data_IF_421272545602
#
_entry.id   IF_421272545602
#
_cell.length_a   1.000
_cell.length_b   1.000
_cell.length_c   1.000
_cell.angle_alpha   90.00
_cell.angle_beta   90.00
_cell.angle_gamma   90.00
#
_symmetry.space_group_name_H-M   'P 1'
#
loop_
_entity.id
_entity.type
_entity.pdbx_description
1 polymer ?
#
# COMPACT_ATOMS: atom_id res chain seq x y z
N UNK A 1 -15.20 -42.97 3.28
CA UNK A 1 -14.12 -42.43 2.57
C UNK A 1 -14.57 -41.69 1.59
N UNK A 2 -14.45 -40.47 2.01
CA UNK A 2 -14.65 -39.32 1.20
C UNK A 2 -13.53 -38.90 0.39
N UNK A 3 -13.64 -38.76 -1.20
CA UNK A 3 -12.32 -38.29 -1.46
C UNK A 3 -11.75 -37.21 -1.46
N UNK A 4 -10.85 -36.80 -1.08
CA UNK A 4 -10.02 -35.27 -0.89
C UNK A 4 -10.28 -34.82 -2.82
N UNK A 5 -10.88 -33.84 -2.65
CA UNK A 5 -11.00 -32.65 -3.89
C UNK A 5 -9.50 -32.26 -4.08
N UNK A 6 -8.69 -32.28 -5.40
CA UNK A 6 -8.01 -31.89 -5.49
C UNK A 6 -8.13 -29.98 -4.87
N UNK A 7 -6.86 -29.69 -4.40
CA UNK A 7 -6.19 -27.90 -4.14
C UNK A 7 -6.37 -27.70 -5.78
N UNK A 8 -7.48 -26.74 -5.65
CA UNK A 8 -7.10 -25.62 -7.02
C UNK A 8 -6.36 -24.46 -6.24
N UNK A 9 -4.70 -24.09 -6.94
CA UNK A 9 -4.48 -23.06 -6.95
C UNK A 9 -4.56 -22.17 -7.64
N UNK A 10 -5.55 -21.02 -7.35
CA UNK A 10 -5.79 -19.90 -8.40
C UNK A 10 -4.79 -18.74 -7.58
N UNK A 11 -3.87 -18.41 -8.86
CA UNK A 11 -2.98 -17.25 -8.35
C UNK A 11 -3.88 -15.73 -9.07
N UNK A 12 -3.97 -14.59 -7.95
CA UNK A 12 -4.52 -13.69 -8.63
C UNK A 12 -3.22 -12.17 -8.73
N UNK A 13 -2.59 -11.73 -9.77
CA UNK A 13 -1.32 -11.05 -9.57
C UNK A 13 -2.31 -9.57 -10.02
N UNK A 14 -1.91 -8.46 -9.26
CA UNK A 14 -2.06 -7.43 -9.68
C UNK A 14 -0.87 -6.61 -9.78
N UNK A 15 -0.53 -6.47 -11.31
CA UNK A 15 0.35 -5.98 -11.97
C UNK A 15 0.57 -4.49 -11.93
N UNK A 16 1.81 -4.10 -11.11
CA UNK A 16 1.96 -2.98 -11.62
C UNK A 16 3.71 -2.77 -11.07
N UNK A 17 4.75 -2.99 -11.21
CA UNK A 17 6.00 -2.32 -11.23
C UNK A 17 6.93 -3.70 -11.71
N UNK A 18 7.33 -3.05 -12.94
CA UNK A 18 8.71 -4.41 -13.70
C UNK A 18 10.33 -3.90 -13.09
N UNK A 19 10.04 -4.61 -11.67
CA UNK A 19 11.76 -5.01 -11.03
C UNK A 19 11.36 -6.13 -9.31
N UNK A 20 10.58 -6.90 -9.46
CA UNK A 20 11.55 -8.22 -8.91
C UNK A 20 11.44 -9.57 -9.35
N UNK A 21 12.56 -9.63 -9.74
CA UNK A 21 12.82 -11.72 -10.09
C UNK A 21 12.92 -11.96 -8.65
N UNK A 22 12.03 -13.04 -8.53
CA UNK A 22 12.23 -14.37 -8.06
C UNK A 22 13.14 -14.55 -6.82
N UNK A 23 12.68 -15.37 -5.67
CA UNK A 23 12.93 -16.58 -5.10
C UNK A 23 11.57 -17.33 -4.50
N UNK A 24 11.15 -18.08 -5.51
CA UNK A 24 10.48 -19.29 -5.21
C UNK A 24 10.61 -20.47 -6.12
N UNK A 25 11.36 -21.76 -5.62
CA UNK A 25 11.47 -22.48 -6.09
C UNK A 25 10.74 -23.64 -5.89
N UNK A 26 9.85 -24.31 -6.70
CA UNK A 26 9.70 -25.43 -6.95
C UNK A 26 8.86 -26.07 -8.23
N UNK A 27 9.62 -27.12 -8.45
CA UNK A 27 9.89 -28.20 -9.79
C UNK A 27 8.33 -28.69 -10.17
N UNK A 28 7.90 -27.94 -11.37
CA UNK A 28 7.12 -29.01 -12.24
C UNK A 28 7.22 -29.06 -13.77
N UNK A 29 6.95 -30.30 -14.11
CA UNK A 29 7.55 -30.43 -15.55
C UNK A 29 6.94 -29.55 -16.13
N UNK A 30 7.52 -29.35 -17.69
CA UNK A 30 6.57 -29.40 -18.96
C UNK A 30 5.48 -30.08 -19.71
N UNK A 31 4.44 -29.65 -20.55
CA UNK A 31 4.11 -30.17 -21.63
C UNK A 31 3.62 -28.78 -22.06
N UNK A 32 3.95 -28.55 -23.55
CA UNK A 32 3.58 -27.56 -24.39
C UNK A 32 2.08 -27.23 -24.81
N UNK A 33 1.92 -26.25 -25.05
CA UNK A 33 0.65 -26.07 -26.11
C UNK A 33 0.18 -26.50 -27.55
N UNK A 34 -1.10 -26.61 -27.29
CA UNK A 34 -1.50 -26.54 -28.52
C UNK A 34 -2.59 -25.74 -29.34
N UNK A 35 -2.22 -25.16 -30.51
CA UNK A 35 -2.95 -24.21 -31.35
C UNK A 35 -4.62 -24.31 -31.96
N UNK A 36 -5.13 -23.36 -32.05
CA UNK A 36 -6.13 -22.67 -32.56
C UNK A 36 -6.34 -21.34 -32.67
N UNK A 37 -6.33 -20.52 -33.78
CA UNK A 37 -6.86 -19.94 -34.13
C UNK A 37 -8.23 -19.26 -35.33
N UNK A 38 -8.96 -18.39 -35.24
CA UNK A 38 -9.97 -17.73 -35.18
C UNK A 38 -10.94 -17.52 -36.62
N UNK A 39 -12.56 -17.47 -36.21
CA UNK A 39 -12.90 -17.08 -37.29
C UNK A 39 -14.21 -16.95 -36.60
N UNK A 40 -15.43 -15.95 -37.11
CA UNK A 40 -15.41 -14.63 -38.46
C UNK A 40 -16.69 -13.88 -37.78
N UNK A 41 -16.70 -12.32 -37.83
CA UNK A 41 -17.78 -12.08 -38.89
C UNK A 41 -19.42 -11.56 -37.79
N UNK A 42 -19.78 -10.60 -37.93
CA UNK A 42 -20.72 -10.22 -38.85
C UNK A 42 -20.81 -8.47 -38.03
N UNK A 43 -21.29 -7.66 -39.47
CA UNK A 43 -21.36 -5.83 -39.33
C UNK A 43 -22.94 -5.83 -39.39
N UNK A 44 -23.24 -4.22 -38.76
CA UNK A 44 -24.42 -4.00 -39.39
C UNK A 44 -24.71 -2.87 -38.13
N UNK A 45 -25.27 -1.75 -37.89
CA UNK A 45 -25.17 -0.93 -38.74
C UNK A 45 -24.94 0.82 -38.45
N UNK A 46 -24.66 1.44 -39.42
CA UNK A 46 -24.64 3.45 -39.13
C UNK A 46 -25.66 3.94 -39.46
N UNK A 47 -26.31 4.75 -38.28
CA UNK A 47 -27.15 6.39 -38.88
C UNK A 47 -25.93 7.15 -38.32
N UNK A 48 -26.20 8.44 -39.21
CA UNK A 48 -25.65 9.83 -39.13
C UNK A 48 -26.70 10.77 -39.05
N UNK A 49 -26.55 11.77 -37.75
CA UNK A 49 -26.28 13.17 -38.06
C UNK A 49 -27.82 13.84 -37.90
N UNK A 50 -27.73 15.24 -37.53
CA UNK A 50 -27.20 16.10 -37.34
C UNK A 50 -26.84 17.36 -36.22
N UNK A 51 -26.02 18.00 -36.42
CA UNK A 51 -25.50 19.43 -35.48
C UNK A 51 -26.50 20.10 -35.56
N UNK A 52 -26.52 20.74 -34.40
CA UNK A 52 -27.25 22.31 -33.79
C UNK A 52 -26.26 23.17 -32.92
N UNK A 53 -26.05 24.25 -33.38
CA UNK A 53 -25.61 25.10 -32.54
C UNK A 53 -26.19 25.88 -31.20
N UNK A 54 -25.54 25.79 -30.14
CA UNK A 54 -26.11 26.58 -28.76
C UNK A 54 -24.60 27.17 -27.79
N UNK A 55 -23.95 27.90 -28.32
CA UNK A 55 -23.36 28.60 -27.25
C UNK A 55 -24.08 28.82 -26.07
N UNK A 56 -23.57 28.31 -25.29
CA UNK A 56 -23.91 28.76 -23.70
C UNK A 56 -22.64 28.93 -22.72
N UNK A 57 -22.62 30.02 -22.54
CA UNK A 57 -21.89 30.90 -21.24
C UNK A 57 -22.47 30.33 -19.78
N UNK A 58 -21.95 29.39 -19.37
CA UNK A 58 -22.02 28.97 -17.98
C UNK A 58 -20.56 28.40 -17.39
N UNK A 59 -19.91 29.29 -16.22
CA UNK A 59 -20.45 30.02 -14.88
C UNK A 59 -19.74 28.61 -14.35
N UNK A 60 -18.87 29.70 -13.51
CA UNK A 60 -18.14 28.56 -12.25
C UNK A 60 -18.27 26.76 -12.39
N UNK A 61 -16.63 26.42 -12.09
CA UNK A 61 -16.62 25.30 -11.82
C UNK A 61 -17.06 25.23 -10.50
N UNK A 62 -17.72 24.26 -9.98
CA UNK A 62 -18.29 24.17 -8.73
C UNK A 62 -16.77 22.58 -8.24
N UNK A 63 -16.20 23.36 -7.31
CA UNK A 63 -15.89 22.19 -6.23
C UNK A 63 -16.51 20.92 -5.93
N UNK A 64 -17.35 19.84 -6.77
CA UNK A 64 -17.48 19.29 -5.67
C UNK A 64 -17.11 18.85 -4.69
N UNK A 65 -17.38 18.88 -3.71
CA UNK A 65 -16.98 18.32 -2.72
C UNK A 65 -17.39 17.45 -2.43
N UNK A 66 -16.54 16.14 -3.10
CA UNK A 66 -17.48 15.17 -2.51
C UNK A 66 -17.09 14.08 -1.38
N UNK A 67 -18.64 13.94 -0.81
CA UNK A 67 -18.48 13.66 0.29
C UNK A 67 -17.48 12.51 0.77
N UNK A 68 -16.64 12.63 2.38
CA UNK A 68 -15.53 11.50 2.35
C UNK A 68 -16.18 10.28 2.62
N UNK A 69 -15.26 9.28 2.13
CA UNK A 69 -16.08 7.24 2.65
C UNK A 69 -16.68 7.37 3.81
N UNK A 70 -17.54 6.95 4.25
CA UNK A 70 -17.55 6.27 5.39
C UNK A 70 -16.80 5.96 6.52
N UNK A 71 -15.41 4.98 5.45
CA UNK A 71 -14.72 4.29 6.52
C UNK A 71 -13.26 5.21 6.90
N UNK A 72 -13.44 6.86 6.08
CA UNK A 72 -12.12 7.55 6.03
C UNK A 72 -12.79 8.48 7.81
N UNK A 73 -13.88 8.86 7.65
CA UNK A 73 -13.86 9.69 9.15
C UNK A 73 -14.83 8.92 10.51
N UNK A 74 -14.31 8.91 11.21
CA UNK A 74 -14.76 8.27 12.52
C UNK A 74 -16.02 8.81 12.75
N UNK A 75 -16.91 7.83 13.72
CA UNK A 75 -18.07 8.27 14.21
C UNK A 75 -18.06 7.45 15.45
N UNK A 76 -19.46 7.18 16.33
CA UNK A 76 -19.67 6.70 17.72
C UNK A 76 -19.75 5.13 17.70
N UNK A 77 -19.86 4.62 16.15
CA UNK A 77 -19.98 3.14 15.71
C UNK A 77 -19.11 3.10 15.51
N UNK A 78 -18.75 1.42 15.76
CA UNK A 78 -17.55 0.81 15.63
C UNK A 78 -17.77 0.48 14.27
N UNK A 79 -16.20 0.87 13.47
CA UNK A 79 -15.89 0.30 11.69
C UNK A 79 -14.40 0.10 12.10
N UNK A 80 -13.51 -0.11 10.96
CA UNK A 80 -12.39 -1.11 10.56
C UNK A 80 -12.23 -2.33 11.39
N UNK A 81 -13.39 -2.87 12.16
CA UNK A 81 -13.27 -3.98 12.52
C UNK A 81 -12.19 -5.25 11.86
N UNK A 82 -11.23 -5.91 12.45
CA UNK A 82 -10.73 -6.39 11.79
C UNK A 82 -10.01 -7.85 13.49
N UNK A 83 -10.30 -8.84 13.00
CA UNK A 83 -10.28 -9.96 13.18
C UNK A 83 -8.57 -10.19 13.26
N UNK A 84 -7.66 -10.44 14.50
CA UNK A 84 -6.33 -11.36 14.36
C UNK A 84 -6.15 -12.12 15.66
N UNK A 85 -4.95 -12.46 15.68
CA UNK A 85 -4.81 -13.31 16.24
C UNK A 85 -3.08 -12.79 17.10
N UNK A 86 -3.37 -12.62 18.58
CA UNK A 86 -2.60 -11.71 19.53
C UNK A 86 -2.04 -13.08 20.24
N UNK A 87 -2.21 -14.51 20.84
CA UNK A 87 -2.27 -15.40 21.32
C UNK A 87 -2.34 -16.64 20.31
N UNK A 88 -2.12 -17.83 20.84
CA UNK A 88 -2.54 -19.47 20.58
C UNK A 88 -4.28 -19.37 19.56
N UNK A 89 -4.28 -19.52 18.47
CA UNK A 89 -5.57 -19.60 17.36
C UNK A 89 -6.33 -20.56 17.81
N UNK A 90 -5.98 -21.99 18.67
CA UNK A 90 -7.41 -23.07 19.52
C UNK A 90 -7.81 -22.78 20.55
N UNK A 91 -7.38 -21.36 21.00
CA UNK A 91 -8.31 -20.75 22.25
C UNK A 91 -8.02 -19.08 22.07
N UNK A 92 -8.01 -18.92 21.62
CA UNK A 92 -8.31 -16.78 21.59
C UNK A 92 -9.11 -17.08 20.29
N UNK A 93 -9.38 -15.59 20.62
CA UNK A 93 -9.62 -14.70 18.57
C UNK A 93 -9.57 -12.77 19.72
N UNK A 94 -8.87 -12.95 18.80
CA UNK A 94 -8.43 -11.06 18.58
C UNK A 94 -9.29 -10.10 18.31
N UNK A 95 -9.81 -8.88 18.50
CA UNK A 95 -10.66 -7.81 17.54
C UNK A 95 -9.74 -6.78 17.90
N UNK A 96 -9.84 -6.01 16.42
CA UNK A 96 -9.41 -4.90 16.79
C UNK A 96 -10.87 -3.82 16.31
N UNK A 97 -10.93 -2.72 16.54
CA UNK A 97 -11.59 -1.59 15.73
C UNK A 97 -11.66 -0.03 15.98
N UNK A 98 -12.06 0.77 14.99
CA UNK A 98 -12.51 2.03 15.26
C UNK A 98 -13.32 2.66 16.04
N UNK A 99 -13.50 3.91 16.49
CA UNK A 99 -14.26 5.07 16.68
C UNK A 99 -14.00 6.23 16.92
N UNK A 100 -14.34 7.13 16.63
CA UNK A 100 -14.79 8.97 17.16
C UNK A 100 -13.80 8.29 18.60
N UNK A 101 -13.13 9.99 18.88
CA UNK A 101 -12.83 9.92 20.33
C UNK A 101 -13.70 10.02 21.31
N UNK A 102 -15.20 9.66 21.04
CA UNK A 102 -16.04 10.25 22.34
C UNK A 102 -16.16 8.89 22.73
N UNK A 103 -15.70 7.72 22.11
CA UNK A 103 -16.14 6.91 22.88
C UNK A 103 -14.74 6.15 23.73
N UNK A 104 -15.32 6.14 24.87
CA UNK A 104 -13.61 5.67 25.89
C UNK A 104 -13.96 4.43 26.87
N UNK A 105 -15.56 3.58 26.76
CA UNK A 105 -16.22 2.76 27.71
C UNK A 105 -16.30 1.54 26.45
N UNK A 106 -15.01 1.11 25.55
CA UNK A 106 -15.28 0.24 24.53
C UNK A 106 -15.19 -1.65 24.98
N UNK A 107 -16.62 -2.12 24.62
CA UNK A 107 -16.74 -3.41 25.05
C UNK A 107 -16.36 -4.47 23.75
N UNK A 108 -16.48 -5.70 24.34
CA UNK A 108 -16.71 -6.75 23.21
C UNK A 108 -17.48 -7.72 23.51
N UNK A 109 -18.07 -8.59 22.89
CA UNK A 109 -19.36 -9.88 23.35
C UNK A 109 -18.62 -10.91 22.33
N UNK A 110 -18.18 -12.10 23.07
CA UNK A 110 -18.30 -13.64 22.32
C UNK A 110 -19.48 -14.62 22.93
N UNK A 111 -19.62 -14.99 22.14
CA UNK A 111 -20.77 -16.50 22.60
C UNK A 111 -20.74 -18.02 21.75
N UNK A 112 -20.83 -18.37 22.19
CA UNK A 112 -21.18 -20.03 21.10
C UNK A 112 -21.99 -19.84 20.13
N UNK A 113 -21.78 -19.77 18.78
CA UNK A 113 -22.32 -19.70 17.82
C UNK A 113 -23.35 -20.85 17.97
N UNK A 114 -25.11 -20.70 18.27
CA UNK A 114 -25.60 -21.71 17.81
C UNK A 114 -26.35 -21.46 16.99
N UNK A 115 -27.23 -22.38 16.51
CA UNK A 115 -28.54 -22.32 15.68
C UNK A 115 -29.75 -21.54 16.03
N UNK A 116 -30.04 -21.31 17.55
CA UNK A 116 -30.99 -20.90 17.88
C UNK A 116 -30.60 -19.35 17.48
N UNK A 117 -32.16 -18.55 17.79
CA UNK A 117 -31.49 -16.91 17.76
C UNK A 117 -31.41 -16.66 19.16
N UNK A 118 -31.57 -16.86 20.33
CA UNK A 118 -30.84 -16.80 21.58
C UNK A 118 -29.59 -16.98 22.20
N UNK A 119 -28.55 -17.30 21.33
CA UNK A 119 -27.51 -17.61 21.82
C UNK A 119 -26.63 -16.40 22.17
N UNK A 120 -26.73 -15.25 22.16
CA UNK A 120 -26.67 -13.98 22.66
C UNK A 120 -26.69 -13.75 24.24
N UNK A 121 -27.68 -14.80 24.90
CA UNK A 121 -27.87 -14.41 26.15
C UNK A 121 -26.95 -15.01 27.25
N UNK A 122 -26.18 -15.97 26.53
CA UNK A 122 -24.96 -16.38 27.12
C UNK A 122 -23.87 -15.82 26.71
N UNK A 123 -23.53 -14.52 26.13
CA UNK A 123 -22.50 -13.56 25.73
C UNK A 123 -21.55 -13.14 26.99
N UNK A 124 -20.56 -13.68 26.95
CA UNK A 124 -19.65 -12.89 27.66
C UNK A 124 -18.68 -11.80 27.09
N UNK A 125 -19.37 -10.65 27.91
CA UNK A 125 -18.69 -9.29 27.98
C UNK A 125 -17.05 -9.27 28.10
N UNK A 126 -16.42 -8.10 27.39
CA UNK A 126 -14.75 -8.05 27.91
C UNK A 126 -14.89 -6.76 27.56
N UNK A 127 -13.99 -5.87 28.91
CA UNK A 127 -13.73 -5.12 28.19
C UNK A 127 -12.69 -4.60 27.31
N UNK A 128 -12.58 -3.70 26.63
CA UNK A 128 -11.76 -3.24 25.52
C UNK A 128 -10.68 -2.62 25.97
N UNK A 129 -9.11 -2.66 25.44
CA UNK A 129 -8.43 -1.66 25.49
C UNK A 129 -8.61 -0.45 24.60
N UNK A 130 -8.30 0.94 24.56
CA UNK A 130 -8.79 1.96 24.24
C UNK A 130 -7.23 3.08 23.75
N UNK A 131 -6.68 3.14 23.08
CA UNK A 131 -5.64 4.27 22.13
C UNK A 131 -6.14 4.91 21.50
N UNK A 132 -6.01 6.50 21.61
CA UNK A 132 -5.94 7.15 20.43
C UNK A 132 -5.07 7.34 19.22
N UNK A 133 -5.32 7.91 18.15
CA UNK A 133 -4.87 7.48 17.04
C UNK A 133 -3.92 9.31 17.09
N UNK A 134 -2.57 8.80 17.00
CA UNK A 134 -1.59 10.31 16.99
C UNK A 134 -1.66 10.98 15.63
N UNK A 135 -2.67 11.39 15.05
CA UNK A 135 -3.22 12.10 13.88
C UNK A 135 -1.92 12.91 13.46
N UNK A 136 -2.14 13.91 14.89
CA UNK A 136 -1.31 15.13 15.18
C UNK A 136 0.24 15.05 14.94
N UNK A 137 0.45 13.60 15.16
CA UNK A 137 2.48 13.60 14.68
C UNK A 137 2.67 13.98 13.09
N UNK A 138 1.68 13.51 12.53
CA UNK A 138 1.79 13.27 10.80
C UNK A 138 1.13 14.36 10.25
N UNK A 139 2.22 15.37 9.58
CA UNK A 139 1.75 16.06 8.52
C UNK A 139 0.33 16.31 7.78
N UNK A 140 -0.32 17.40 7.73
CA UNK A 140 -1.47 17.04 6.54
C UNK A 140 -2.64 15.77 7.40
N UNK A 141 -2.09 15.45 8.42
CA UNK A 141 -3.24 14.10 8.98
C UNK A 141 -3.86 14.58 10.51
N UNK A 142 -5.29 14.90 10.41
CA UNK A 142 -5.92 15.50 11.27
C UNK A 142 -7.13 14.67 11.77
N UNK A 143 -7.12 13.48 11.65
CA UNK A 143 -8.10 12.76 11.97
C UNK A 143 -8.17 12.42 13.41
N UNK A 144 -9.66 12.80 14.54
CA UNK A 144 -9.35 12.15 15.87
C UNK A 144 -10.23 11.08 15.73
N UNK A 145 -9.49 9.75 15.66
CA UNK A 145 -10.20 8.12 16.45
C UNK A 145 -9.82 7.45 17.62
N UNK A 146 -10.40 6.72 18.16
CA UNK A 146 -10.04 5.78 18.94
C UNK A 146 -9.75 4.79 18.42
N UNK A 147 -8.69 3.78 18.63
CA UNK A 147 -9.02 2.57 18.34
C UNK A 147 -8.86 1.53 19.98
N UNK A 148 -9.66 0.94 19.43
CA UNK A 148 -10.12 -0.25 20.63
C UNK A 148 -9.69 -1.64 19.99
N UNK A 149 -8.89 -2.18 21.34
CA UNK A 149 -8.74 -4.07 20.96
C UNK A 149 -9.05 -5.09 22.40
N UNK A 150 -9.41 -6.20 22.18
CA UNK A 150 -9.96 -7.11 22.68
C UNK A 150 -9.30 -8.18 22.21
N UNK A 151 -9.16 -9.60 23.40
CA UNK A 151 -8.49 -10.77 22.98
C UNK A 151 -9.52 -11.40 23.65
N UNK A 152 -10.47 -12.33 22.92
CA UNK A 152 -11.22 -13.49 24.09
C UNK A 152 -10.33 -14.36 24.27
N UNK A 153 -10.11 -14.87 25.32
CA UNK A 153 -9.19 -15.76 26.14
C UNK A 153 -10.36 -17.79 26.24
N UNK A 154 -9.45 -18.29 26.81
CA UNK A 154 -10.10 -19.23 27.40
C UNK A 154 -11.86 -20.25 26.37
N UNK A 155 -11.03 -19.39 25.04
CA UNK A 155 -12.39 -20.72 23.98
C UNK A 155 -11.97 -21.95 24.00
N UNK A 156 -12.95 -23.03 23.38
CA UNK A 156 -12.36 -24.04 23.15
C UNK A 156 -12.35 -24.21 21.52
N UNK A 157 -11.36 -24.75 20.82
CA UNK A 157 -11.11 -25.40 20.22
C UNK A 157 -11.67 -25.85 18.98
N UNK A 158 -11.59 -25.72 17.69
CA UNK A 158 -12.70 -26.05 16.39
C UNK A 158 -14.07 -25.60 16.89
N UNK A 159 -14.12 -24.33 17.39
CA UNK A 159 -15.40 -24.32 18.05
C UNK A 159 -15.73 -22.77 17.03
N UNK A 160 -17.00 -22.78 16.73
CA UNK A 160 -17.48 -21.78 16.17
C UNK A 160 -18.18 -20.82 16.99
N UNK A 161 -17.47 -19.69 17.32
CA UNK A 161 -18.40 -18.46 18.17
C UNK A 161 -19.12 -17.24 17.38
N UNK A 162 -19.54 -16.51 17.83
CA UNK A 162 -20.44 -15.20 17.28
C UNK A 162 -20.02 -14.26 18.35
N UNK A 163 -19.11 -13.29 18.11
CA UNK A 163 -18.78 -12.34 18.73
C UNK A 163 -19.19 -10.59 17.60
N UNK A 164 -19.06 -9.45 18.66
CA UNK A 164 -19.39 -8.22 18.13
C UNK A 164 -18.77 -7.22 19.32
N UNK A 165 -18.57 -6.00 18.58
CA UNK A 165 -17.33 -5.00 19.10
C UNK A 165 -18.65 -3.92 19.59
N UNK A 166 -18.09 -2.42 20.56
CA UNK A 166 -18.94 -1.78 20.69
C UNK A 166 -18.57 -0.94 22.13
N UNK A 167 -19.85 -0.64 22.79
CA UNK A 167 -19.63 0.46 24.04
C UNK A 167 -20.88 0.02 25.03
N UNK A 168 -21.02 -0.73 24.91
CA UNK A 168 -22.51 -1.01 25.92
C UNK A 168 -24.01 -1.21 25.20
N UNK A 169 -23.97 -0.18 24.17
CA UNK A 169 -25.05 0.77 24.18
C UNK A 169 -25.21 0.67 22.33
N UNK A 170 -23.93 0.88 21.70
CA UNK A 170 -23.70 0.55 19.93
C UNK A 170 -22.97 -0.54 20.01
N UNK A 171 -23.44 -1.20 19.64
CA UNK A 171 -22.95 -2.59 18.85
C UNK A 171 -22.76 -2.39 17.67
N UNK A 172 -21.74 -3.01 16.72
CA UNK A 172 -21.47 -3.99 15.67
C UNK A 172 -22.44 -5.28 15.42
N UNK A 173 -23.04 -5.44 14.14
CA UNK A 173 -23.47 -6.54 14.19
C UNK A 173 -22.61 -7.62 14.83
N UNK A 174 -22.86 -9.11 14.71
CA UNK A 174 -22.59 -9.92 15.27
C UNK A 174 -21.42 -10.49 13.90
N UNK A 175 -20.17 -11.32 14.47
CA UNK A 175 -19.55 -11.98 13.13
C UNK A 175 -19.32 -12.90 13.94
N UNK A 176 -19.13 -14.05 12.66
CA UNK A 176 -18.88 -15.38 12.83
C UNK A 176 -17.19 -15.61 12.87
N UNK A 177 -16.42 -16.38 13.93
CA UNK A 177 -15.30 -16.71 13.70
C UNK A 177 -15.00 -17.99 14.31
N UNK A 178 -14.29 -18.87 13.59
CA UNK A 178 -13.79 -20.31 14.46
C UNK A 178 -12.29 -20.21 14.80
N UNK A 179 -12.63 -20.70 16.32
CA UNK A 179 -10.95 -21.26 17.29
C UNK A 179 -10.43 -22.04 16.01
N UNK A 180 -8.65 -22.33 16.17
CA UNK A 180 -8.54 -23.58 15.55
C UNK A 180 -8.57 -25.08 16.07
N UNK A 181 -8.53 -25.75 14.87
CA UNK A 181 -8.12 -27.10 16.10
C UNK A 181 -6.85 -27.20 16.67
N UNK A 182 -6.82 -27.86 17.60
CA UNK A 182 -5.49 -27.95 19.20
C UNK A 182 -4.72 -28.91 18.60
N UNK A 183 -5.08 -29.69 17.52
CA UNK A 183 -4.31 -31.12 16.81
C UNK A 183 -3.55 -30.60 15.05
N UNK A 184 -2.89 -30.96 14.65
CA UNK A 184 -2.86 -30.91 13.20
C UNK A 184 -3.56 -31.66 12.33
N UNK A 185 -4.30 -30.61 11.72
CA UNK A 185 -5.71 -30.78 11.29
C UNK A 185 -6.03 -29.98 9.25
N UNK A 186 -5.99 -30.16 8.10
CA UNK A 186 -6.14 -29.46 6.66
C UNK A 186 -6.90 -28.06 7.26
N UNK A 187 -5.87 -26.95 6.52
CA UNK A 187 -6.46 -25.55 6.31
C UNK A 187 -5.98 -24.69 5.24
N UNK A 188 -6.52 -23.95 4.81
CA UNK A 188 -6.57 -23.02 3.55
C UNK A 188 -6.73 -21.34 4.15
N UNK A 189 -5.70 -20.62 3.29
CA UNK A 189 -5.48 -19.35 3.95
C UNK A 189 -5.28 -19.18 2.38
N UNK A 190 -5.56 -17.52 2.31
CA UNK A 190 -5.15 -15.91 0.98
C UNK A 190 -4.17 -15.65 1.45
N UNK A 191 -2.98 -15.70 0.81
CA UNK A 191 -1.70 -15.05 0.24
C UNK A 191 -2.15 -13.39 -0.20
N UNK A 192 -1.99 -12.53 0.36
CA UNK A 192 -1.89 -11.23 -0.13
C UNK A 192 -0.69 -10.75 0.07
N UNK A 193 -0.14 -10.28 -1.00
CA UNK A 193 0.44 -8.85 -0.53
C UNK A 193 0.65 -7.54 -1.36
N UNK A 194 0.67 -6.46 -1.66
CA UNK A 194 1.16 -5.27 -2.49
C UNK A 194 -0.39 -4.65 -3.24
N UNK A 195 -1.09 -4.74 -2.28
CA UNK A 195 -2.77 -4.08 -2.28
C UNK A 195 -2.34 -2.59 -2.70
N UNK A 196 -1.64 -1.83 -2.27
CA UNK A 196 -1.09 -0.40 -2.65
C UNK A 196 -1.71 -0.37 -3.67
N UNK A 197 -2.16 1.59 -4.14
CA UNK A 197 -2.52 1.58 -5.01
C UNK A 197 -3.98 1.77 -5.61
N UNK A 198 -5.14 2.28 -5.57
CA UNK A 198 -6.41 2.61 -6.09
C UNK A 198 -6.91 1.12 -5.37
N UNK A 199 -6.65 1.17 -3.67
CA UNK A 199 -7.25 -0.05 -3.07
C UNK A 199 -8.22 -0.22 -2.89
N UNK A 200 -9.33 0.97 -2.92
CA UNK A 200 -10.73 0.52 -2.97
C UNK A 200 -11.27 -0.04 -4.18
N UNK A 201 -10.87 0.51 -5.08
CA UNK A 201 -11.57 0.43 -6.45
C UNK A 201 -10.80 -1.08 -7.40
N UNK A 202 -9.60 -1.30 -6.61
CA UNK A 202 -9.09 -2.30 -7.59
C UNK A 202 -8.68 -3.52 -6.62
N UNK A 203 -7.90 -3.91 -4.84
CA UNK A 203 -8.22 -4.44 -4.14
C UNK A 203 -9.53 -5.17 -3.77
N UNK A 204 -10.54 -4.46 -4.22
CA UNK A 204 -11.79 -5.01 -3.14
C UNK A 204 -12.59 -5.59 -4.04
N UNK A 205 -12.31 -5.79 -5.68
CA UNK A 205 -12.62 -6.88 -6.10
C UNK A 205 -11.55 -8.49 -6.09
N UNK A 206 -10.49 -8.16 -6.06
CA UNK A 206 -9.76 -9.09 -5.74
C UNK A 206 -9.80 -9.82 -4.28
N UNK A 207 -9.79 -9.09 -3.40
CA UNK A 207 -10.04 -10.08 -1.96
C UNK A 207 -11.25 -10.31 -1.67
N UNK A 208 -12.71 -10.11 -2.47
CA UNK A 208 -13.84 -10.57 -2.82
C UNK A 208 -13.82 -11.65 -3.56
N UNK A 209 -13.44 -11.66 -4.52
CA UNK A 209 -13.59 -12.68 -5.42
C UNK A 209 -12.67 -14.21 -4.86
N UNK A 210 -11.69 -14.01 -4.14
CA UNK A 210 -10.72 -14.92 -3.82
C UNK A 210 -11.66 -15.68 -2.34
N UNK A 211 -12.08 -14.75 -1.80
CA UNK A 211 -13.32 -15.40 -1.05
C UNK A 211 -14.60 -15.59 -0.96
N UNK A 212 -14.87 -15.74 -2.15
CA UNK A 212 -15.85 -15.98 -3.17
C UNK A 212 -15.39 -17.57 -3.93
N UNK A 213 -14.05 -17.78 -3.89
CA UNK A 213 -13.75 -19.07 -4.37
C UNK A 213 -13.26 -19.71 -3.85
N UNK A 214 -13.20 -19.71 -2.39
CA UNK A 214 -12.42 -19.85 -1.22
C UNK A 214 -13.45 -19.51 0.23
N UNK A 215 -14.77 -19.73 0.31
CA UNK A 215 -15.44 -19.32 1.24
C UNK A 215 -15.35 -19.59 2.92
N UNK A 216 -14.37 -21.09 2.74
CA UNK A 216 -13.63 -21.94 4.24
C UNK A 216 -12.13 -21.31 4.46
N UNK A 217 -12.09 -20.11 3.83
CA UNK A 217 -10.81 -19.73 4.06
C UNK A 217 -10.42 -19.57 6.05
N UNK A 218 -9.32 -20.18 6.67
CA UNK A 218 -9.46 -20.28 7.52
C UNK A 218 -8.11 -18.64 7.95
N UNK A 219 -7.68 -18.02 7.50
CA UNK A 219 -6.78 -16.59 7.41
C UNK A 219 -6.54 -16.25 6.21
N UNK A 220 -6.19 -14.70 6.57
CA UNK A 220 -5.52 -13.89 5.35
C UNK A 220 -3.82 -13.87 5.95
N UNK A 221 -2.98 -14.08 4.93
CA UNK A 221 -2.14 -13.55 4.99
C UNK A 221 -1.51 -12.58 4.36
N UNK A 222 -0.98 -11.50 5.18
CA UNK A 222 -0.20 -10.01 4.38
C UNK A 222 0.88 -10.34 4.38
N UNK A 223 1.56 -9.62 3.10
CA UNK A 223 2.70 -10.31 2.82
C UNK A 223 3.54 -8.66 2.93
N UNK A 224 2.75 -7.62 3.29
CA UNK A 224 3.14 -6.18 3.51
C UNK A 224 2.53 -5.62 2.60
N UNK A 225 2.64 -3.91 1.95
CA UNK A 225 2.87 -3.19 1.36
C UNK A 225 0.90 -2.89 1.25
N UNK A 226 0.32 -2.78 2.37
CA UNK A 226 -1.32 -2.73 2.33
C UNK A 226 -1.71 -1.57 2.00
N UNK A 227 -1.24 -0.43 2.62
CA UNK A 227 -1.57 0.87 1.51
C UNK A 227 0.06 1.58 0.86
N UNK A 228 -0.14 2.68 0.38
CA UNK A 228 0.68 3.34 -0.44
C UNK A 228 1.31 4.28 0.19
N UNK A 229 0.67 5.09 0.88
CA UNK A 229 0.82 6.00 2.04
C UNK A 229 1.13 5.42 3.40
N UNK A 230 2.17 5.45 4.25
CA UNK A 230 1.92 4.96 6.00
C UNK A 230 1.23 5.24 6.60
N UNK A 231 1.20 6.62 6.12
CA UNK A 231 0.40 7.64 7.75
C UNK A 231 -1.25 7.84 7.15
N UNK A 232 -1.63 8.05 6.32
CA UNK A 232 -3.03 8.38 4.81
C UNK A 232 -3.89 7.86 5.66
N UNK A 233 -4.76 8.25 6.45
CA UNK A 233 -5.77 7.91 6.99
C UNK A 233 -7.10 7.38 6.11
N UNK A 234 -7.17 8.05 4.76
CA UNK A 234 -7.97 7.67 3.66
C UNK A 234 -7.54 5.92 3.18
N UNK A 235 -6.21 5.91 3.07
CA UNK A 235 -5.87 4.45 2.41
C UNK A 235 -5.47 3.74 3.14
N UNK A 236 -5.90 3.70 4.70
CA UNK A 236 -6.16 2.58 5.57
C UNK A 236 -7.54 2.10 5.47
N UNK A 237 -8.40 3.62 5.19
CA UNK A 237 -10.14 3.38 4.95
C UNK A 237 -10.79 2.64 3.95
N UNK A 238 -9.81 2.77 2.54
CA UNK A 238 -10.25 2.23 1.92
C UNK A 238 -9.48 0.42 1.60
N UNK A 239 -8.47 0.05 2.31
CA UNK A 239 -8.15 -0.94 2.86
C UNK A 239 -9.33 -1.84 3.27
N UNK A 240 -9.44 -1.30 5.04
CA UNK A 240 -10.82 -1.71 5.72
C UNK A 240 -11.85 -1.98 4.91
N UNK A 241 -12.31 -0.64 3.77
CA UNK A 241 -13.72 -0.85 3.49
C UNK A 241 -13.28 -1.71 1.99
N UNK A 242 -12.20 -2.04 1.58
CA UNK A 242 -12.21 -3.29 0.38
C UNK A 242 -12.30 -5.01 1.05
N UNK A 243 -11.62 -4.75 1.73
CA UNK A 243 -12.10 -5.98 2.76
C UNK A 243 -12.86 -6.35 3.47
N UNK A 244 -14.03 -5.10 4.03
CA UNK A 244 -15.04 -5.21 4.89
C UNK A 244 -15.72 -6.47 5.67
N UNK A 245 -16.63 -7.42 5.76
CA UNK A 245 -16.59 -8.51 6.38
C UNK A 245 -15.84 -8.91 6.72
N UNK A 246 -14.96 -9.50 5.14
CA UNK A 246 -14.09 -10.48 5.40
C UNK A 246 -13.11 -10.39 6.63
N UNK A 247 -12.84 -9.29 6.52
CA UNK A 247 -11.28 -8.85 8.03
C UNK A 247 -12.42 -8.97 8.86
N UNK A 248 -13.23 -8.74 9.16
CA UNK A 248 -14.50 -9.09 10.22
C UNK A 248 -14.57 -10.88 10.94
N UNK A 249 -14.12 -11.47 9.87
CA UNK A 249 -14.76 -12.95 9.99
C UNK A 249 -13.70 -13.89 10.17
N UNK A 250 -12.73 -13.17 9.23
CA UNK A 250 -11.24 -14.23 8.92
C UNK A 250 -10.38 -13.36 9.40
N UNK A 251 -9.44 -14.00 10.22
CA UNK A 251 -8.23 -13.69 11.13
C UNK A 251 -7.32 -13.20 10.19
N UNK A 252 -6.37 -11.74 10.54
CA UNK A 252 -5.51 -11.70 9.75
C UNK A 252 -4.23 -11.34 10.20
N UNK A 253 -3.12 -11.99 9.31
CA UNK A 253 -1.94 -12.61 9.67
C UNK A 253 -1.15 -11.08 8.91
N UNK A 254 -0.09 -10.34 9.35
CA UNK A 254 -0.06 -9.45 8.56
C UNK A 254 1.82 -8.80 9.17
N UNK A 255 2.55 -8.24 8.51
CA UNK A 255 4.14 -8.03 8.33
C UNK A 255 4.04 -6.73 7.59
N UNK A 256 4.62 -5.90 8.22
CA UNK A 256 4.60 -4.50 7.38
C UNK A 256 5.81 -4.33 6.08
N UNK A 257 5.51 -4.00 5.17
CA UNK A 257 6.43 -3.44 3.94
C UNK A 257 6.36 -1.85 4.06
N UNK A 258 7.71 -1.54 3.02
CA UNK A 258 8.50 -0.55 2.67
C UNK A 258 7.09 0.50 2.74
N UNK A 259 6.03 0.39 2.18
CA UNK A 259 4.85 1.75 2.23
C UNK A 259 4.28 1.97 3.93
N UNK A 260 4.48 0.91 4.13
CA UNK A 260 3.78 0.89 5.85
C UNK A 260 5.22 1.86 6.56
N UNK A 261 6.44 2.05 6.00
CA UNK A 261 7.05 3.30 6.72
C UNK A 261 7.38 5.02 5.95
N UNK A 262 6.97 5.76 6.78
CA UNK A 262 7.25 6.86 6.16
C UNK A 262 7.62 8.18 7.16
N UNK A 263 8.02 9.36 6.91
CA UNK A 263 8.39 10.49 7.63
C UNK A 263 6.96 10.90 8.50
N UNK A 264 7.06 11.82 9.48
CA UNK A 264 5.62 11.76 10.12
C UNK A 264 5.55 13.48 9.91
N UNK A 265 6.96 14.46 9.54
CA UNK A 265 7.25 15.69 9.26
C UNK A 265 7.46 15.89 7.95
N UNK A 266 7.48 16.56 6.94
CA UNK A 266 8.24 17.27 6.42
C UNK A 266 8.78 18.73 6.02
N UNK A 267 9.70 19.09 5.49
CA UNK A 267 10.12 20.51 5.50
C UNK A 267 10.37 20.81 4.05
N UNK A 268 10.60 22.33 3.61
CA UNK A 268 11.62 22.55 2.44
C UNK A 268 12.53 22.50 2.89
N UNK A 269 13.47 22.58 2.04
CA UNK A 269 14.81 22.28 2.44
C UNK A 269 15.57 22.96 0.89
N UNK A 270 16.16 23.77 0.81
CA UNK A 270 17.32 24.23 -0.43
C UNK A 270 18.10 23.02 -0.50
N UNK A 271 18.31 22.31 -1.45
CA UNK A 271 19.23 20.57 -1.90
C UNK A 271 20.10 21.38 -3.22
N UNK A 272 21.02 21.27 -2.96
CA UNK A 272 21.92 20.92 -4.10
C UNK A 272 22.18 19.58 -4.50
N UNK A 273 21.83 19.56 -5.95
CA UNK A 273 22.04 18.05 -6.71
C UNK A 273 22.92 18.40 -7.61
N UNK A 274 23.60 17.55 -7.88
CA UNK A 274 25.19 17.36 -8.88
C UNK A 274 24.49 16.66 -10.18
N UNK A 275 25.56 17.18 -11.20
CA UNK A 275 24.94 16.78 -12.51
C UNK A 275 26.72 16.52 -12.99
N UNK A 276 26.56 15.34 -14.03
CA UNK A 276 27.83 15.17 -14.26
C UNK A 276 27.41 14.18 -15.58
N UNK A 277 27.95 14.70 -16.76
CA UNK A 277 27.42 14.39 -18.32
C UNK A 277 28.58 14.15 -19.48
N UNK A 278 28.32 13.16 -20.12
CA UNK A 278 29.37 13.00 -21.37
C UNK A 278 28.38 12.64 -22.37
N UNK A 279 28.71 14.02 -23.31
CA UNK A 279 28.01 13.48 -24.76
C UNK A 279 28.92 13.21 -25.72
N UNK A 280 28.35 12.26 -26.46
CA UNK A 280 28.04 11.52 -27.58
C UNK A 280 27.35 11.54 -29.02
N UNK A 281 27.59 11.77 -30.24
CA UNK A 281 27.00 12.56 -31.29
C UNK A 281 25.57 13.39 -30.95
N UNK A 282 24.33 12.17 -30.65
CA UNK A 282 23.15 12.87 -30.24
C UNK A 282 22.70 12.06 -29.11
N UNK A 283 23.45 11.23 -28.21
CA UNK A 283 22.81 11.16 -26.88
C UNK A 283 24.04 11.80 -25.68
N UNK A 284 23.74 11.84 -24.56
CA UNK A 284 24.52 12.14 -23.19
C UNK A 284 23.87 11.24 -21.96
N UNK A 285 24.98 10.92 -21.45
CA UNK A 285 24.87 10.24 -20.71
C UNK A 285 25.62 10.44 -19.29
N UNK A 286 25.01 10.27 -18.18
CA UNK A 286 25.99 10.91 -16.79
C UNK A 286 25.38 10.09 -15.89
N UNK A 287 26.05 11.21 -14.78
CA UNK A 287 25.12 11.03 -13.30
C UNK A 287 24.14 12.25 -12.61
N UNK A 288 23.10 11.66 -11.79
CA UNK A 288 22.80 12.68 -11.15
C UNK A 288 23.41 12.13 -9.63
N UNK A 289 24.10 13.41 -8.39
CA UNK A 289 24.15 12.42 -7.45
C UNK A 289 22.79 13.83 -6.36
N UNK A 290 21.96 13.05 -5.51
CA UNK A 290 20.74 13.07 -5.10
C UNK A 290 21.45 14.16 -3.90
N UNK A 291 21.11 14.98 -2.61
CA UNK A 291 20.98 15.36 -1.71
C UNK A 291 20.50 13.78 -0.70
N UNK A 292 21.95 13.42 -0.11
CA UNK A 292 22.00 12.15 0.47
C UNK A 292 23.07 11.32 0.60
N UNK A 293 23.48 11.44 -1.52
CA UNK A 293 24.86 11.34 -1.85
C UNK A 293 24.25 10.15 -2.71
N UNK A 294 23.21 9.60 -2.46
CA UNK A 294 22.72 8.62 -3.54
C UNK A 294 22.65 8.98 -5.00
N UNK A 295 22.57 8.42 -6.21
CA UNK A 295 22.93 8.74 -7.16
C UNK A 295 22.30 7.81 -8.42
N UNK A 296 21.96 8.20 -9.26
CA UNK A 296 20.88 8.02 -10.34
C UNK A 296 21.55 8.42 -11.81
N UNK A 297 21.19 7.30 -12.89
CA UNK A 297 21.68 7.49 -14.54
C UNK A 297 20.64 8.96 -15.15
N UNK A 298 21.93 10.10 -15.68
CA UNK A 298 21.29 10.61 -16.39
C UNK A 298 21.46 10.47 -17.97
N UNK A 299 20.30 10.50 -18.69
CA UNK A 299 20.54 10.33 -20.36
C UNK A 299 19.59 11.82 -20.86
N UNK A 300 20.18 11.94 -21.71
CA UNK A 300 19.33 12.65 -22.26
C UNK A 300 19.95 12.91 -24.49
N UNK A 301 18.52 13.10 -24.90
CA UNK A 301 19.16 13.30 -26.50
C UNK A 301 18.95 14.47 -26.76
N UNK A 302 19.53 14.87 -28.08
CA UNK A 302 19.71 16.24 -28.96
C UNK A 302 18.41 16.19 -29.98
N UNK A 303 17.46 17.52 -30.01
CA UNK A 303 17.22 17.75 -31.08
C UNK A 303 18.07 18.20 -32.18
N UNK A 304 18.55 17.73 -33.28
CA UNK A 304 19.15 18.25 -34.15
C UNK A 304 20.67 17.58 -34.67
N UNK A 305 20.87 17.67 -35.82
CA UNK A 305 22.04 16.77 -36.60
C UNK A 305 23.43 16.78 -35.75
N UNK A 306 24.27 15.83 -35.45
CA UNK A 306 25.40 15.48 -35.05
C UNK A 306 26.27 16.68 -34.84
N UNK A 307 26.38 16.85 -33.52
CA UNK A 307 28.03 18.14 -33.76
C UNK A 307 28.94 17.61 -34.00
N UNK A 308 30.12 18.23 -34.20
CA UNK A 308 31.89 17.93 -34.23
C UNK A 308 31.97 17.74 -32.79
N UNK A 309 33.50 16.78 -32.29
CA UNK A 309 33.59 16.43 -31.27
C UNK A 309 33.65 17.91 -30.62
N UNK A 310 34.38 19.11 -31.28
CA UNK A 310 34.56 20.42 -30.46
C UNK A 310 32.84 21.05 -29.99
N UNK A 311 32.05 20.62 -30.39
CA UNK A 311 30.51 21.51 -30.01
C UNK A 311 29.23 20.25 -29.70
N UNK A 312 30.05 19.02 -28.77
CA UNK A 312 29.31 17.58 -28.89
C UNK A 312 28.19 18.23 -27.50
N UNK A 313 28.98 19.39 -26.71
CA UNK A 313 27.53 19.46 -25.57
C UNK A 313 26.96 20.05 -25.95
N UNK A 314 26.67 21.72 -27.33
CA UNK A 314 26.15 22.84 -27.44
C UNK A 314 24.89 22.07 -27.75
N UNK A 315 24.08 22.79 -27.40
CA UNK A 315 22.70 22.74 -27.70
C UNK A 315 21.73 22.43 -26.57
N UNK A 316 20.11 22.33 -27.29
CA UNK A 316 19.37 21.80 -26.75
C UNK A 316 19.57 20.12 -26.07
N UNK A 317 19.29 19.23 -25.27
CA UNK A 317 18.93 18.28 -24.75
C UNK A 317 17.78 17.97 -24.24
N UNK A 318 17.08 16.75 -24.64
CA UNK A 318 15.14 16.26 -23.96
C UNK A 318 16.04 15.17 -22.89
N UNK A 319 16.02 15.63 -21.51
CA UNK A 319 16.88 14.42 -20.93
C UNK A 319 14.80 13.90 -19.81
N UNK A 320 15.28 12.69 -19.52
CA UNK A 320 14.42 12.06 -18.42
C UNK A 320 15.46 11.18 -17.42
N UNK A 321 14.87 11.88 -16.16
CA UNK A 321 15.47 11.03 -14.08
C UNK A 321 14.42 10.89 -13.65
N UNK A 322 13.81 9.67 -13.43
CA UNK A 322 13.02 9.46 -12.41
C UNK A 322 11.54 9.61 -12.94
N UNK A 323 11.11 9.68 -14.12
CA UNK A 323 9.88 9.76 -14.03
C UNK A 323 9.47 11.82 -14.55
N UNK A 324 10.85 12.65 -14.20
CA UNK A 324 10.75 14.09 -14.33
C UNK A 324 11.36 14.25 -16.20
N UNK A 325 10.77 15.02 -16.74
CA UNK A 325 11.39 15.37 -18.19
C UNK A 325 11.49 17.22 -18.57
N UNK A 326 12.30 16.90 -19.06
CA UNK A 326 12.58 18.17 -19.32
C UNK A 326 14.15 19.07 -20.50
N UNK A 327 14.44 19.86 -20.83
CA UNK A 327 15.55 20.36 -21.65
C UNK A 327 16.63 21.10 -20.97
N UNK A 328 17.86 20.35 -21.21
CA UNK A 328 18.88 20.79 -21.18
C UNK A 328 19.81 21.54 -21.78
N UNK A 329 19.88 22.95 -21.52
CA UNK A 329 20.52 23.75 -22.51
C UNK A 329 21.66 24.16 -22.83
N UNK A 330 22.99 23.53 -23.38
CA UNK A 330 24.12 24.19 -22.76
C UNK A 330 24.72 24.90 -23.74
N UNK A 331 24.96 26.29 -23.84
CA UNK A 331 25.85 27.34 -24.48
C UNK A 331 26.74 27.52 -24.50
N UNK A 332 27.83 28.10 -24.97
CA UNK A 332 29.19 28.43 -24.95
C UNK A 332 29.02 30.58 -25.43
N UNK A 333 28.72 31.44 -24.29
CA UNK A 333 29.23 32.41 -24.85
C UNK A 333 30.33 33.50 -24.41
N UNK A 334 30.50 34.56 -24.38
CA UNK A 334 31.34 35.50 -23.85
C UNK A 334 32.06 35.27 -22.76
N UNK A 335 31.84 34.96 -21.88
CA UNK A 335 31.79 34.35 -20.32
C UNK A 335 32.04 32.89 -19.84
N UNK A 336 32.19 32.25 -21.30
CA UNK A 336 32.01 30.64 -20.83
C UNK A 336 30.69 30.03 -21.31
N UNK A 337 30.73 28.60 -20.74
CA UNK A 337 29.49 27.69 -20.41
C UNK A 337 28.84 28.35 -19.60
N UNK A 338 27.24 28.15 -20.12
CA UNK A 338 26.40 27.91 -19.41
C UNK A 338 25.56 26.84 -19.78
N UNK A 339 25.03 26.05 -18.67
CA UNK A 339 23.69 25.39 -18.49
C UNK A 339 22.88 25.37 -17.88
N UNK A 340 21.27 25.17 -18.44
CA UNK A 340 20.41 25.92 -18.03
C UNK A 340 19.04 24.15 -17.92
N UNK A 341 18.61 23.57 -17.15
CA UNK A 341 17.66 22.79 -17.04
C UNK A 341 16.52 23.51 -16.61
N UNK A 342 15.37 23.23 -17.72
CA UNK A 342 14.42 23.56 -17.46
C UNK A 342 13.34 22.41 -17.77
N UNK A 343 12.05 22.27 -16.43
CA UNK A 343 11.33 21.38 -16.21
C UNK A 343 10.14 21.42 -17.14
N UNK A 344 9.28 20.94 -17.24
CA UNK A 344 8.25 20.56 -17.98
C UNK A 344 7.20 21.76 -18.09
N UNK A 345 7.64 22.40 -16.86
CA UNK A 345 6.24 23.58 -16.78
C UNK A 345 7.50 24.76 -16.98
N UNK A 346 7.99 24.73 -17.65
CA UNK A 346 8.88 25.85 -18.22
C UNK A 346 9.89 26.43 -17.12
N UNK A 347 10.14 26.34 -15.83
CA UNK A 347 10.95 27.22 -14.84
C UNK A 347 12.27 26.50 -14.96
N UNK A 348 13.17 27.27 -14.97
CA UNK A 348 14.42 27.54 -15.51
C UNK A 348 15.58 27.15 -14.62
N UNK A 349 16.16 26.66 -14.19
CA UNK A 349 17.19 26.14 -12.89
C UNK A 349 18.79 26.28 -13.92
N UNK A 350 19.44 27.58 -13.53
CA UNK A 350 20.94 27.42 -13.92
C UNK A 350 21.79 26.66 -13.54
N UNK A 351 22.61 26.00 -13.89
CA UNK A 351 23.57 25.04 -13.40
C UNK A 351 24.98 26.27 -12.81
N UNK A 352 24.89 25.81 -11.60
CA UNK A 352 25.79 26.35 -10.63
C UNK A 352 27.59 25.48 -10.96
N UNK A 353 28.46 26.08 -10.49
CA UNK A 353 29.45 25.59 -10.62
C UNK A 353 30.10 24.89 -11.32
N UNK A 354 29.71 25.18 -13.32
CA UNK A 354 29.48 24.68 -14.35
C UNK A 354 30.99 24.41 -14.53
N UNK A 355 31.78 23.04 -14.89
CA UNK A 355 33.12 22.29 -15.44
C UNK A 355 33.05 21.71 -16.77
N UNK A 356 33.61 22.39 -17.97
CA UNK A 356 33.64 21.93 -19.26
C UNK A 356 34.72 21.43 -19.52
N UNK A 357 35.37 20.00 -19.82
CA UNK A 357 36.42 19.22 -20.20
C UNK A 357 36.23 18.48 -21.34
N UNK A 358 35.95 18.93 -23.09
CA UNK A 358 35.85 18.24 -24.07
C UNK A 358 34.16 17.93 -23.90
N UNK A 359 34.00 16.76 -24.32
CA UNK A 359 33.23 16.31 -24.44
C UNK A 359 31.80 16.08 -23.18
N UNK A 360 33.05 16.54 -22.18
CA UNK A 360 32.32 16.09 -20.62
C UNK A 360 31.77 17.22 -19.69
N UNK A 361 30.93 17.38 -19.21
CA UNK A 361 30.35 18.51 -18.27
C UNK A 361 30.22 17.97 -17.25
N UNK A 362 30.38 18.46 -15.85
CA UNK A 362 30.11 19.09 -14.36
C UNK A 362 29.11 19.99 -13.66
N UNK A 363 28.24 19.99 -13.20
CA UNK A 363 27.93 21.35 -12.53
C UNK A 363 26.81 20.86 -11.81
N UNK A 364 25.96 22.14 -10.39
CA UNK A 364 25.46 21.48 -10.06
C UNK A 364 23.51 22.25 -9.72
N UNK A 365 22.65 22.04 -9.50
CA UNK A 365 21.49 23.12 -9.52
C UNK A 365 20.88 23.02 -7.89
N UNK A 366 20.67 24.02 -7.42
CA UNK A 366 19.54 24.59 -6.62
C UNK A 366 18.61 24.45 -6.60
N UNK A 367 17.76 23.60 -5.53
CA UNK A 367 16.23 23.82 -5.72
C UNK A 367 15.47 23.64 -4.30
N UNK A 368 14.42 23.95 -4.25
CA UNK A 368 13.64 23.99 -2.85
C UNK A 368 13.72 22.51 -2.99
N UNK A 369 13.21 21.62 -1.89
CA UNK A 369 12.69 20.09 -2.38
C UNK A 369 12.10 20.09 -0.78
N UNK A 370 11.28 18.91 -0.65
CA UNK A 370 10.38 18.75 0.43
C UNK A 370 11.45 17.90 1.12
N UNK A 371 11.85 17.50 2.48
CA UNK A 371 12.32 16.33 2.76
C UNK A 371 11.75 15.99 3.57
N UNK A 372 11.23 14.77 3.95
CA UNK A 372 10.73 14.20 4.95
C UNK A 372 11.73 13.96 6.15
N UNK A 373 11.23 13.68 7.54
CA UNK A 373 11.89 13.18 8.70
C UNK A 373 12.01 12.08 8.47
N UNK A 374 13.13 10.88 9.16
CA UNK A 374 13.25 9.90 9.34
C UNK A 374 11.94 8.92 9.48
N UNK A 375 12.32 7.72 8.95
CA UNK A 375 11.10 6.97 8.61
C UNK A 375 10.40 6.43 9.54
N UNK A 376 9.23 6.24 10.01
CA UNK A 376 8.83 5.53 11.47
C UNK A 376 7.35 4.64 10.45
N UNK A 377 7.29 3.47 11.22
CA UNK A 377 5.82 2.71 11.35
C UNK A 377 4.79 3.40 11.60
N UNK A 378 3.73 3.12 10.17
CA UNK A 378 2.69 3.64 10.53
C UNK A 378 1.94 4.01 11.81
N UNK A 379 1.64 5.06 12.05
CA UNK A 379 0.78 5.42 13.14
C UNK A 379 -0.90 4.69 13.36
N UNK A 380 -0.87 4.07 12.07
CA UNK A 380 -2.12 2.83 12.28
C UNK A 380 -1.98 1.45 12.55
N UNK A 381 -0.71 1.02 12.43
CA UNK A 381 -0.26 -0.09 12.33
C UNK A 381 -0.72 -1.10 13.69
N UNK A 382 -0.23 -0.59 15.20
CA UNK A 382 -0.47 -1.07 16.35
C UNK A 382 -1.89 -0.83 16.98
N UNK A 383 -2.45 -0.10 16.08
CA UNK A 383 -4.21 0.49 16.37
C UNK A 383 -5.25 -0.73 15.04
N UNK A 384 -4.43 -0.68 14.25
CA UNK A 384 -4.94 -1.25 13.35
C UNK A 384 -5.34 -3.19 13.46
N UNK A 385 -3.80 -3.32 13.97
CA UNK A 385 -3.70 -4.55 14.48
C UNK A 385 -4.02 -5.28 16.04
N UNK A 386 -3.52 -6.39 16.36
CA UNK A 386 -3.38 -6.98 17.81
C UNK A 386 -2.33 -8.10 17.64
N UNK A 387 -1.59 -8.68 17.09
CA UNK A 387 -0.60 -9.48 16.23
C UNK A 387 0.01 -9.99 17.68
N UNK A 388 1.16 -11.14 17.74
CA UNK A 388 1.75 -11.95 18.58
C UNK A 388 3.13 -10.83 18.84
N UNK A 389 3.90 -10.70 20.24
CA UNK A 389 4.76 -10.11 20.62
C UNK A 389 5.78 -10.97 21.16
N UNK A 390 5.71 -12.03 20.53
CA UNK A 390 6.98 -13.27 20.88
C UNK A 390 8.09 -13.09 20.01
N UNK A 391 7.98 -12.22 19.38
CA UNK A 391 10.14 -11.46 19.07
C UNK A 391 10.28 -10.81 19.35
N UNK A 392 11.57 -10.19 18.97
CA UNK A 392 12.72 -9.81 19.66
C UNK A 392 12.19 -8.35 20.07
N UNK A 393 12.53 -7.64 21.29
CA UNK A 393 12.31 -6.44 21.75
C UNK A 393 12.32 -5.72 21.59
N UNK A 394 10.96 -4.68 20.94
CA UNK A 394 11.33 -3.31 20.25
C UNK A 394 10.66 -3.69 18.75
N UNK A 395 10.66 -4.97 18.91
CA UNK A 395 9.52 -5.38 16.83
C UNK A 395 8.69 -6.03 17.55
N UNK A 396 7.95 -5.62 18.42
CA UNK A 396 6.44 -6.31 19.06
C UNK A 396 5.35 -5.85 18.05
N UNK A 397 4.50 -6.91 17.03
CA UNK A 397 3.90 -7.08 15.78
C UNK A 397 4.48 -6.48 15.06
N UNK A 398 5.49 -6.51 14.56
CA UNK A 398 6.12 -6.77 13.22
C UNK A 398 7.17 -7.71 12.82
N UNK A 399 7.63 -8.37 14.06
CA UNK A 399 8.48 -9.72 14.18
C UNK A 399 7.81 -10.56 15.34
N UNK A 400 7.14 -12.10 14.23
CA UNK A 400 6.60 -12.64 15.32
C UNK A 400 6.50 -14.06 14.51
N UNK A 401 6.07 -14.74 15.49
CA UNK A 401 5.63 -16.23 15.02
C UNK A 401 4.24 -16.56 15.42
N UNK A 402 3.52 -17.57 15.08
CA UNK A 402 2.51 -17.96 15.35
C UNK A 402 2.26 -19.46 15.04
N UNK A 403 1.52 -20.48 15.64
CA UNK A 403 1.54 -22.17 15.14
C UNK A 403 -0.34 -22.21 14.98
N UNK A 404 0.14 -22.47 13.88
CA UNK A 404 -1.90 -23.04 13.53
C UNK A 404 -2.29 -24.55 12.75
N UNK A 405 -2.52 -25.19 13.50
CA UNK A 405 -3.00 -26.77 12.98
C UNK A 405 -1.57 -27.25 12.63
N UNK A 406 -0.10 -27.65 13.26
CA UNK A 406 1.15 -27.74 13.09
C UNK A 406 2.38 -27.02 12.37
N UNK A 407 1.66 -26.04 11.66
CA UNK A 407 1.89 -25.05 10.50
C UNK A 407 2.45 -23.88 11.86
N UNK A 408 3.87 -23.80 11.77
CA UNK A 408 4.68 -22.32 12.29
C UNK A 408 4.74 -21.45 11.08
N UNK A 409 3.93 -20.18 11.08
CA UNK A 409 4.19 -18.83 10.21
C UNK A 409 5.32 -17.80 11.27
N UNK A 410 6.02 -17.87 10.44
CA UNK A 410 7.02 -16.65 11.11
C UNK A 410 7.31 -15.00 10.21
N UNK A 411 6.55 -14.03 10.74
CA UNK A 411 6.73 -12.88 10.14
C UNK A 411 8.04 -11.83 10.63
N UNK A 412 9.15 -11.80 9.66
CA UNK A 412 9.65 -10.89 9.67
C UNK A 412 9.50 -9.33 8.54
N UNK A 413 9.83 -8.16 9.60
CA UNK A 413 10.59 -7.13 9.09
C UNK A 413 11.52 -6.60 9.22
N UNK A 414 12.06 -6.79 7.33
CA UNK A 414 12.98 -6.25 6.66
C UNK A 414 13.38 -4.79 6.53
N UNK A 415 11.88 -4.17 6.52
CA UNK A 415 12.64 -2.72 6.89
C UNK A 415 13.06 -1.88 7.95
N UNK A 416 12.66 -2.98 9.32
CA UNK A 416 13.39 -2.34 10.69
C UNK A 416 15.09 -2.96 10.25
N UNK A 417 15.70 -3.87 9.45
CA UNK A 417 17.07 -3.94 9.08
C UNK A 417 17.61 -2.31 8.38
N UNK A 418 16.78 -1.57 7.90
CA UNK A 418 17.40 -0.63 7.43
C UNK A 418 17.79 0.82 8.54
N UNK A 419 16.90 0.93 9.90
CA UNK A 419 16.50 1.41 10.98
C UNK A 419 18.11 1.36 12.00
N UNK A 420 18.79 0.57 11.86
CA UNK A 420 20.00 -0.14 12.19
C UNK A 420 21.10 0.79 11.59
#
# INVERSE_FOLDING_TARGET
MPKASPMRQTTYLCASSPLLVAVLAFVVASCGPSSGSPADRARTDTKTSPAGSNAQVHGQAATRSHSPLPSTRPGPYPDRIVLNWAKDPASTLSATWRTDSTVTGAKAQVALATGGPSFYTEARTVTAETQPLHAHRVDGEHVSANYHSVTFKGLMADTLYAYRVGDGERWSEWFHARTASAEPEPFSFVYVGDAQNNVRSHWSRLIRQAYTDAPEIDFLLHAGDLVDNAHRNVEWGHWNAAGGFIQSMVPNIAVPGNHEYGGYQSRMVEATIGIEGEASGTEMTGTVKLPGGDTAPFKATRSGPPASEESALLGTWEYGIGGYTGTLRVRNGQNGYSATLQSEEGSPYPLQDLSVSGNRFSGEFVREMEQESGEKLSIHWHRQFTLPTNGPEGMEETVYHLDYQGMRVVGLNSEAAKMD
#
